data_IF_438253489402
#
_entry.id   IF_438253489402
#
_cell.length_a   1.000
_cell.length_b   1.000
_cell.length_c   1.000
_cell.angle_alpha   90.00
_cell.angle_beta   90.00
_cell.angle_gamma   90.00
#
_symmetry.space_group_name_H-M   'P 1'
#
loop_
_entity.id
_entity.type
_entity.pdbx_description
1 polymer ?
#
# COMPACT_ATOMS: atom_id res chain seq x y z
N UNK A 1 5.55 8.64 21.40
CA UNK A 1 6.51 7.90 20.46
C UNK A 1 5.56 7.06 19.34
N UNK A 2 5.27 7.06 18.02
CA UNK A 2 5.09 6.82 16.47
C UNK A 2 6.31 5.79 16.60
N UNK A 3 6.04 4.28 16.77
CA UNK A 3 6.40 3.51 16.00
C UNK A 3 6.45 3.69 14.34
N UNK A 4 7.81 4.23 14.04
CA UNK A 4 8.11 3.85 12.63
C UNK A 4 8.46 2.14 12.62
N UNK A 5 7.14 1.50 12.13
CA UNK A 5 7.12 0.30 11.89
C UNK A 5 7.51 0.64 10.20
N UNK A 6 8.89 0.03 10.46
CA UNK A 6 9.25 -0.14 8.74
C UNK A 6 8.45 -1.64 8.12
N UNK A 7 7.56 -1.43 7.44
CA UNK A 7 6.78 -2.29 6.65
C UNK A 7 7.70 -3.36 6.49
N UNK A 8 7.64 -4.32 6.53
CA UNK A 8 8.59 -5.98 5.86
C UNK A 8 8.30 -6.02 4.16
N UNK A 9 9.21 -6.22 3.60
CA UNK A 9 8.68 -6.36 2.31
C UNK A 9 7.65 -7.09 1.89
N UNK A 10 7.16 -8.41 2.58
CA UNK A 10 5.54 -9.38 2.35
C UNK A 10 4.90 -8.58 3.38
N UNK A 11 4.87 -7.62 4.27
CA UNK A 11 3.90 -7.10 4.62
C UNK A 11 3.48 -5.70 4.04
N UNK A 12 4.32 -5.29 3.18
CA UNK A 12 4.04 -3.77 1.57
C UNK A 12 3.56 -5.10 1.01
N UNK A 13 3.65 -6.05 0.65
CA UNK A 13 2.53 -6.98 -0.43
C UNK A 13 1.71 -7.71 -0.14
N UNK A 14 1.39 -7.63 1.14
CA UNK A 14 0.25 -8.48 1.48
C UNK A 14 -0.36 -7.01 1.92
N UNK A 15 -0.26 -6.29 1.90
CA UNK A 15 -1.36 -4.67 2.93
C UNK A 15 -1.46 -4.58 1.47
N UNK A 16 -0.55 -4.22 0.43
CA UNK A 16 -1.28 -3.91 -1.09
C UNK A 16 -2.12 -4.50 -1.67
N UNK A 17 -2.14 -6.01 -1.35
CA UNK A 17 -3.06 -7.10 -1.92
C UNK A 17 -4.22 -6.99 -1.30
N UNK A 18 -4.44 -6.74 -0.01
CA UNK A 18 -5.68 -6.71 0.86
C UNK A 18 -6.22 -4.96 0.47
N UNK A 19 -5.76 -4.28 -0.05
CA UNK A 19 -6.69 -3.00 -0.62
C UNK A 19 -6.43 -3.19 -2.26
N UNK A 20 -6.75 -4.63 -2.59
CA UNK A 20 -7.08 -4.68 -4.29
C UNK A 20 -5.83 -4.24 -4.87
N UNK A 21 -5.13 -3.73 -4.83
CA UNK A 21 -3.39 -3.86 -5.48
C UNK A 21 -2.82 -5.16 -6.28
N UNK A 22 -2.55 -5.57 -7.59
CA UNK A 22 -2.22 -6.79 -7.87
C UNK A 22 -0.65 -6.51 -7.61
N UNK A 23 0.08 -7.12 -6.58
CA UNK A 23 1.65 -7.00 -6.41
C UNK A 23 2.33 -8.29 -7.13
N UNK A 24 3.25 -8.02 -7.84
CA UNK A 24 3.74 -9.27 -8.26
C UNK A 24 5.31 -9.33 -8.21
N UNK A 25 6.39 -10.02 -8.24
CA UNK A 25 7.76 -9.51 -8.37
C UNK A 25 8.03 -9.65 -9.81
N UNK A 26 9.27 -8.56 -10.04
CA UNK A 26 9.23 -8.11 -11.29
C UNK A 26 10.13 -9.60 -12.23
N UNK A 27 9.40 -9.83 -13.56
CA UNK A 27 10.72 -11.05 -13.82
C UNK A 27 12.16 -10.89 -14.57
N UNK A 28 12.76 -11.40 -13.47
CA UNK A 28 14.71 -10.74 -13.62
C UNK A 28 14.48 -9.96 -12.90
N UNK A 29 14.37 -8.90 -12.81
CA UNK A 29 14.71 -7.86 -11.55
C UNK A 29 14.55 -7.92 -10.16
N UNK A 30 15.48 -8.64 -9.15
CA UNK A 30 15.40 -8.69 -7.89
C UNK A 30 14.93 -7.51 -7.25
N UNK A 31 14.15 -7.20 -6.38
CA UNK A 31 14.11 -6.42 -5.76
C UNK A 31 13.49 -4.96 -6.67
N UNK A 32 12.16 -5.94 -7.70
CA UNK A 32 11.34 -5.47 -8.24
C UNK A 32 10.63 -5.73 -8.04
N UNK A 33 9.06 -4.49 -7.95
CA UNK A 33 8.03 -5.59 -7.41
C UNK A 33 7.13 -4.36 -8.65
N UNK A 34 5.88 -5.13 -9.70
CA UNK A 34 5.20 -4.67 -10.08
C UNK A 34 3.78 -4.88 -9.88
N UNK A 35 3.12 -3.45 -9.83
CA UNK A 35 2.16 -2.90 -9.01
C UNK A 35 1.02 -2.74 -10.45
N UNK A 36 -0.27 -3.63 -10.22
CA UNK A 36 -0.85 -3.14 -10.86
C UNK A 36 -2.44 -2.65 -10.21
N UNK A 37 -3.08 -1.53 -10.75
CA UNK A 37 -4.29 -0.78 -10.03
C UNK A 37 -4.88 -0.09 -10.96
N UNK A 38 -5.94 0.18 -10.63
CA UNK A 38 -6.65 1.21 -11.41
C UNK A 38 -6.64 2.69 -11.23
N UNK A 39 -6.15 2.87 -9.65
CA UNK A 39 -5.99 4.42 -9.12
C UNK A 39 -4.89 4.49 -9.66
N UNK A 40 -3.60 3.56 -10.29
CA UNK A 40 -2.47 4.32 -10.91
C UNK A 40 -2.87 4.14 -12.06
N UNK A 41 -3.86 4.14 -12.82
CA UNK A 41 -3.26 4.01 -14.22
C UNK A 41 -3.11 2.74 -15.01
N UNK A 42 -2.79 1.42 -14.61
CA UNK A 42 -2.47 -0.05 -14.53
C UNK A 42 -1.52 -0.24 -14.13
N UNK A 43 -0.43 -0.88 -14.87
CA UNK A 43 0.62 -1.32 -14.05
C UNK A 43 2.14 -0.57 -14.53
N UNK A 44 2.41 -0.56 -12.60
CA UNK A 44 4.08 0.44 -12.34
C UNK A 44 4.84 -0.75 -12.02
N UNK A 45 6.19 -0.20 -11.72
CA UNK A 45 7.39 -1.08 -11.56
C UNK A 45 7.70 0.00 -10.29
N UNK A 46 7.79 -0.58 -8.79
CA UNK A 46 8.14 -0.08 -7.57
C UNK A 46 9.25 -0.37 -7.60
N UNK A 47 10.75 0.04 -6.78
CA UNK A 47 11.91 -0.95 -6.09
C UNK A 47 10.61 -1.40 -4.62
N UNK A 48 11.58 -2.12 -3.79
CA UNK A 48 11.24 -2.45 -2.66
C UNK A 48 11.06 -1.58 -1.76
N UNK A 49 11.95 -0.32 -1.70
CA UNK A 49 11.92 0.74 -0.75
C UNK A 49 10.81 1.72 -0.82
N UNK A 50 10.34 2.16 -2.46
CA UNK A 50 9.00 2.87 -2.56
C UNK A 50 7.69 2.09 -2.52
N UNK A 51 7.70 0.50 -2.92
CA UNK A 51 7.03 -0.19 -2.27
C UNK A 51 6.41 -0.36 -0.91
N UNK A 52 7.01 -0.49 0.00
CA UNK A 52 7.08 -0.15 1.54
C UNK A 52 6.35 1.36 1.64
N UNK A 53 7.54 2.61 1.11
CA UNK A 53 6.69 3.97 1.18
C UNK A 53 5.39 4.22 1.33
N UNK A 54 5.17 3.22 -0.16
CA UNK A 54 3.22 3.63 -0.97
C UNK A 54 2.34 2.79 -0.53
N UNK A 55 3.22 1.59 0.34
CA UNK A 55 2.16 1.30 1.43
C UNK A 55 2.25 1.87 2.63
N UNK A 56 2.61 2.51 3.29
CA UNK A 56 2.78 3.59 4.13
C UNK A 56 1.91 4.49 4.10
N UNK A 57 2.26 5.62 3.26
CA UNK A 57 1.16 6.25 2.45
C UNK A 57 -0.12 5.60 2.24
N UNK A 58 -0.99 4.84 1.77
CA UNK A 58 -2.00 4.15 1.53
C UNK A 58 -2.51 3.54 2.92
N UNK A 59 -1.72 3.24 3.57
CA UNK A 59 -2.30 2.47 4.83
C UNK A 59 -2.58 4.02 5.88
N UNK A 60 -2.09 4.81 5.65
CA UNK A 60 -2.47 6.26 6.29
C UNK A 60 -3.78 7.04 5.95
N UNK A 61 -3.98 6.84 4.12
CA UNK A 61 -4.89 7.06 3.43
C UNK A 61 -6.17 6.13 4.67
N UNK A 62 -6.10 5.10 4.07
CA UNK A 62 -7.30 4.10 4.18
C UNK A 62 -7.79 3.71 6.05
N UNK A 63 -6.67 4.32 6.79
CA UNK A 63 -6.88 5.00 8.52
C UNK A 63 -7.83 6.22 8.53
N UNK A 64 -7.11 6.78 7.68
CA UNK A 64 -7.90 8.18 7.86
C UNK A 64 -9.76 8.27 7.17
N UNK A 65 -9.72 7.00 6.55
CA UNK A 65 -11.09 6.86 5.43
C UNK A 65 -12.06 6.10 6.61
N UNK A 66 -11.29 5.30 7.16
CA UNK A 66 -12.07 4.64 8.42
C UNK A 66 -12.40 5.26 10.11
N UNK A 67 -11.42 6.33 9.93
CA UNK A 67 -11.78 7.12 11.42
C UNK A 67 -12.54 8.22 10.40
N UNK A 68 -13.12 8.69 9.43
CA UNK A 68 -13.62 9.29 9.05
C UNK A 68 -15.22 9.38 8.75
N UNK A 69 -15.22 7.43 8.55
CA UNK A 69 -16.40 7.57 8.99
C UNK A 69 -17.24 7.15 10.57
N UNK A 70 -16.34 8.29 11.62
CA UNK A 70 -16.95 8.70 12.47
C UNK A 70 -17.37 9.81 12.42
N UNK A 71 -18.17 10.31 11.60
CA UNK A 71 -18.91 11.58 11.94
C UNK A 71 -20.35 11.10 11.15
N UNK A 72 -21.40 10.55 11.44
CA UNK A 72 -22.61 11.01 11.22
C UNK A 72 -23.72 10.30 12.62
N UNK A 73 -23.49 10.32 13.79
CA UNK A 73 -25.03 10.05 14.30
C UNK A 73 -25.26 11.29 14.75
N UNK A 74 -25.82 12.56 14.44
CA UNK A 74 -27.02 12.14 14.37
C UNK A 74 -27.94 13.40 15.87
N UNK A 75 -27.53 14.33 15.86
CA UNK A 75 -29.26 15.07 16.32
C UNK A 75 -28.03 15.94 17.70
#
# INVERSE_FOLDING_TARGET
MRLDRILTEGEAVNALQKLGFTVREAPNRIGQYVVAHAQIGGERTFTIEQLCSFTEGAVVISTHLTAGSATTTAR
#
